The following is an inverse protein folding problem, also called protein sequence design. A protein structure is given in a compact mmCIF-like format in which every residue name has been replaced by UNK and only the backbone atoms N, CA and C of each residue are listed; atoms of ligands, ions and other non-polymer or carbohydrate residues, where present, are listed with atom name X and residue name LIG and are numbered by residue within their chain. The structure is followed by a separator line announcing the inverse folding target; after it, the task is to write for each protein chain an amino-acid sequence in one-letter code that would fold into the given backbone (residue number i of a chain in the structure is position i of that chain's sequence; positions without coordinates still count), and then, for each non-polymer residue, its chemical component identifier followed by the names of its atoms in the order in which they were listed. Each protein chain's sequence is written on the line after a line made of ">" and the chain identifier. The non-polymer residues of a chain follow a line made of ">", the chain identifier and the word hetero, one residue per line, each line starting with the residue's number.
data_IF_709920828260
#
_entry.id   IF_709920828260
#
_cell.length_a   1.000
_cell.length_b   1.000
_cell.length_c   1.000
_cell.angle_alpha   90.00
_cell.angle_beta   90.00
_cell.angle_gamma   90.00
#
_symmetry.space_group_name_H-M   'P 1'
#
loop_
_entity.id
_entity.type
_entity.pdbx_description
1 polymer ?
#
# COMPACT_ATOMS: atom_id res chain seq x y z
N UNK A 1 35.88 -46.21 -43.61
CA UNK A 1 34.91 -47.13 -42.84
C UNK A 1 34.80 -45.53 -41.01
N UNK A 2 33.81 -45.85 -40.75
CA UNK A 2 33.38 -44.64 -39.83
C UNK A 2 33.63 -45.31 -38.06
N UNK A 3 34.02 -45.43 -37.85
CA UNK A 3 33.94 -45.93 -36.28
C UNK A 3 33.03 -45.29 -35.61
N UNK A 4 31.89 -45.65 -35.07
CA UNK A 4 30.84 -45.14 -34.08
C UNK A 4 31.45 -45.82 -32.71
N UNK A 5 32.13 -44.80 -32.09
CA UNK A 5 32.51 -44.29 -30.66
C UNK A 5 30.68 -44.76 -29.91
N UNK A 6 31.15 -45.65 -29.06
CA UNK A 6 29.98 -46.49 -27.97
C UNK A 6 30.25 -45.65 -27.07
N UNK A 7 28.82 -44.49 -26.75
CA UNK A 7 29.06 -43.52 -25.52
C UNK A 7 28.83 -44.30 -24.76
N UNK A 8 29.75 -44.80 -23.42
CA UNK A 8 29.49 -45.24 -22.13
C UNK A 8 28.92 -44.50 -21.51
N UNK A 9 27.41 -45.24 -21.41
CA UNK A 9 26.64 -44.57 -20.87
C UNK A 9 26.76 -45.26 -19.31
N UNK A 10 27.90 -43.93 -18.30
CA UNK A 10 27.77 -44.75 -16.94
C UNK A 10 27.00 -43.93 -16.29
N UNK A 11 26.18 -45.07 -15.67
CA UNK A 11 24.98 -45.24 -14.80
C UNK A 11 25.44 -44.84 -13.61
N UNK A 12 24.98 -43.67 -12.90
CA UNK A 12 24.88 -43.17 -11.27
C UNK A 12 24.85 -44.58 -10.60
N UNK A 13 25.69 -44.10 -9.24
CA UNK A 13 25.53 -44.99 -8.62
C UNK A 13 24.48 -44.79 -7.63
N UNK A 14 23.90 -45.83 -6.25
CA UNK A 14 23.06 -45.33 -5.75
C UNK A 14 23.46 -44.56 -4.55
N UNK A 15 25.19 -44.80 -3.72
CA UNK A 15 26.01 -44.29 -2.85
C UNK A 15 26.47 -42.62 -3.11
N UNK A 16 26.11 -42.49 -4.62
CA UNK A 16 26.49 -41.36 -5.25
C UNK A 16 25.49 -40.27 -5.10
N UNK A 17 24.21 -40.81 -5.36
CA UNK A 17 22.76 -40.49 -5.55
C UNK A 17 22.94 -39.99 -4.01
N UNK A 18 22.85 -40.59 -3.34
CA UNK A 18 22.89 -40.69 -2.32
C UNK A 18 23.61 -39.45 -1.02
N UNK A 19 24.98 -39.49 -1.63
CA UNK A 19 25.84 -38.25 -0.84
C UNK A 19 25.59 -36.64 -1.42
N UNK A 20 25.67 -36.73 -2.75
CA UNK A 20 24.65 -35.76 -3.32
C UNK A 20 23.45 -34.98 -2.51
N UNK A 21 22.17 -36.18 -1.85
CA UNK A 21 21.14 -35.42 -1.60
C UNK A 21 21.88 -35.59 0.01
N UNK A 22 22.75 -36.24 0.65
CA UNK A 22 23.21 -35.90 2.19
C UNK A 22 23.13 -34.12 1.92
N UNK A 23 24.20 -33.77 0.82
CA UNK A 23 25.08 -32.47 1.04
C UNK A 23 24.13 -31.50 0.89
N UNK A 24 23.13 -31.85 0.22
CA UNK A 24 21.69 -30.79 -0.35
C UNK A 24 21.15 -30.37 0.60
N UNK A 25 20.72 -31.89 1.51
CA UNK A 25 20.19 -31.36 2.58
C UNK A 25 20.35 -31.03 3.87
N UNK A 26 21.72 -30.78 3.78
CA UNK A 26 22.37 -30.16 5.00
C UNK A 26 22.80 -28.65 4.64
N UNK A 27 22.70 -28.63 3.42
CA UNK A 27 22.66 -27.44 3.27
C UNK A 27 21.78 -26.26 2.82
N UNK A 28 20.82 -27.33 2.65
CA UNK A 28 19.31 -26.62 2.58
C UNK A 28 18.19 -26.41 4.12
N UNK A 29 18.87 -27.04 5.02
CA UNK A 29 18.32 -27.04 6.53
C UNK A 29 19.25 -25.53 6.91
N UNK A 30 20.15 -25.37 6.51
CA UNK A 30 21.23 -23.95 7.16
C UNK A 30 20.86 -22.83 5.97
N UNK A 31 20.31 -23.00 4.59
CA UNK A 31 20.50 -21.92 3.53
C UNK A 31 18.95 -21.54 3.79
N UNK A 32 17.88 -22.19 3.83
CA UNK A 32 16.51 -22.16 3.84
C UNK A 32 16.11 -20.97 5.45
N UNK A 33 16.39 -21.45 5.96
CA UNK A 33 16.27 -19.97 7.23
C UNK A 33 16.54 -18.91 7.36
N UNK A 34 17.79 -18.78 6.99
CA UNK A 34 18.51 -17.88 6.55
C UNK A 34 17.78 -17.41 5.45
N UNK A 35 17.88 -17.65 4.24
CA UNK A 35 17.03 -17.00 3.18
C UNK A 35 15.58 -16.31 3.61
N UNK A 36 14.83 -17.09 4.38
CA UNK A 36 13.71 -16.28 4.91
C UNK A 36 13.65 -15.28 5.37
N UNK A 37 14.59 -15.09 6.56
CA UNK A 37 14.74 -14.10 7.32
C UNK A 37 15.13 -12.60 6.20
N UNK A 38 16.35 -13.03 5.80
CA UNK A 38 17.04 -12.06 4.91
C UNK A 38 15.56 -11.49 3.92
N UNK A 39 14.44 -12.02 3.28
CA UNK A 39 13.78 -11.68 2.69
C UNK A 39 12.77 -10.49 2.95
N UNK A 40 12.32 -11.13 4.78
CA UNK A 40 11.17 -10.59 5.73
C UNK A 40 12.08 -9.29 6.22
N UNK A 41 13.73 -9.24 6.17
CA UNK A 41 13.98 -7.83 6.73
C UNK A 41 14.44 -6.82 5.29
N UNK A 42 14.14 -7.45 4.13
CA UNK A 42 13.89 -6.14 2.57
C UNK A 42 12.41 -6.23 2.85
N UNK A 43 11.73 -6.96 2.81
CA UNK A 43 10.14 -6.22 3.07
C UNK A 43 10.40 -5.30 4.14
N UNK A 44 10.57 -5.43 5.05
CA UNK A 44 10.63 -4.63 6.23
C UNK A 44 10.82 -2.65 5.95
N UNK A 45 12.57 -2.78 5.28
CA UNK A 45 13.25 -1.74 5.00
C UNK A 45 12.50 -1.53 3.50
N UNK A 46 11.63 -2.37 2.67
CA UNK A 46 10.72 -1.61 1.68
C UNK A 46 9.60 -1.09 2.28
N UNK A 47 8.56 -1.60 3.10
CA UNK A 47 7.65 -0.72 3.33
C UNK A 47 8.32 0.23 4.31
N UNK A 48 9.19 0.49 5.30
CA UNK A 48 9.40 1.76 5.61
C UNK A 48 9.62 2.53 4.38
N UNK A 49 10.31 2.50 3.48
CA UNK A 49 10.75 3.27 2.38
C UNK A 49 9.45 3.80 2.22
N UNK A 50 8.16 2.58 1.57
CA UNK A 50 6.93 3.19 1.26
C UNK A 50 6.43 3.83 2.00
N UNK A 51 6.33 4.04 2.80
CA UNK A 51 5.60 4.96 3.76
C UNK A 51 5.90 5.81 3.83
N UNK A 52 7.51 6.32 3.98
CA UNK A 52 8.10 7.75 3.83
C UNK A 52 7.41 8.28 2.47
N UNK A 53 7.58 7.68 1.65
CA UNK A 53 7.51 7.98 -0.32
C UNK A 53 6.04 8.89 -0.37
N UNK A 54 5.22 7.60 0.61
CA UNK A 54 3.62 8.05 0.76
C UNK A 54 3.10 9.41 1.20
N UNK A 55 3.82 9.43 2.26
CA UNK A 55 4.05 10.52 3.44
C UNK A 55 4.12 11.65 2.62
N UNK A 56 5.48 11.78 1.92
CA UNK A 56 5.87 12.75 1.38
C UNK A 56 5.10 13.36 0.17
N UNK A 57 4.24 12.41 -0.49
CA UNK A 57 3.87 12.62 -1.74
C UNK A 57 2.41 13.21 -1.14
N UNK A 58 1.66 12.46 0.20
CA UNK A 58 0.91 13.08 0.68
C UNK A 58 0.96 14.86 1.07
N UNK A 59 2.57 14.80 1.75
CA UNK A 59 2.50 16.46 2.36
C UNK A 59 2.76 17.62 1.05
N UNK A 60 3.42 16.81 -0.14
CA UNK A 60 3.29 18.02 -1.50
C UNK A 60 2.11 17.67 -1.54
N UNK A 61 0.91 17.19 -1.94
CA UNK A 61 -0.62 17.63 -2.10
C UNK A 61 -1.15 18.23 -1.22
N UNK A 62 -0.77 18.33 -0.30
CA UNK A 62 -1.27 19.46 0.49
C UNK A 62 -0.57 20.44 0.77
N UNK A 63 0.90 20.90 0.67
CA UNK A 63 1.41 22.18 0.04
C UNK A 63 0.62 22.79 -1.09
N UNK A 64 0.00 21.73 -1.92
CA UNK A 64 -0.07 22.22 -3.48
C UNK A 64 -1.89 22.78 -3.18
N UNK A 65 -2.68 21.59 -3.19
CA UNK A 65 -4.07 22.00 -2.89
C UNK A 65 -4.67 22.56 -1.51
N UNK A 66 -3.61 22.13 -0.33
CA UNK A 66 -4.34 22.55 0.92
C UNK A 66 -4.91 20.96 1.25
N UNK A 67 -5.21 20.16 1.13
CA UNK A 67 -5.69 18.82 1.10
C UNK A 67 -5.28 17.72 1.57
N UNK A 68 -4.92 16.84 2.57
CA UNK A 68 -4.68 15.28 2.29
C UNK A 68 -5.79 14.73 1.67
N UNK A 69 -5.58 13.49 0.87
CA UNK A 69 -6.31 12.56 0.41
C UNK A 69 -6.56 10.91 0.94
N UNK A 70 -7.15 10.26 0.58
CA UNK A 70 -6.74 8.86 0.48
C UNK A 70 -6.05 8.32 -0.50
N UNK A 71 -4.94 7.51 -0.45
CA UNK A 71 -3.50 7.14 -0.82
C UNK A 71 -4.00 6.90 -2.26
N UNK A 72 -4.52 6.20 -2.67
CA UNK A 72 -5.17 5.41 -3.85
C UNK A 72 -4.93 6.77 -4.96
N UNK A 73 -5.94 8.45 -4.33
CA UNK A 73 -5.88 9.71 -5.27
C UNK A 73 -4.39 9.96 -5.57
N UNK A 74 -3.14 9.84 -4.35
CA UNK A 74 -2.38 10.33 -5.28
C UNK A 74 -1.46 9.93 -6.17
N UNK A 75 -1.53 8.99 -7.02
CA UNK A 75 -1.35 8.42 -8.36
C UNK A 75 -2.09 9.00 -9.46
N UNK A 76 -3.16 9.80 -8.97
CA UNK A 76 -3.88 10.13 -10.34
C UNK A 76 -3.42 11.23 -10.84
N UNK A 77 -4.02 11.28 -12.43
CA UNK A 77 -3.23 12.06 -13.61
C UNK A 77 -4.36 12.81 -13.11
N UNK A 78 -3.73 14.62 -14.39
CA UNK A 78 -4.70 15.39 -13.81
C UNK A 78 -5.50 15.48 -15.08
N UNK A 79 -5.20 15.27 -16.27
CA UNK A 79 -6.36 14.76 -17.41
C UNK A 79 -6.12 13.22 -17.73
N UNK A 80 -7.16 12.80 -18.27
CA UNK A 80 -7.07 11.72 -19.32
C UNK A 80 -6.47 11.18 -20.35
N UNK A 81 -5.44 10.29 -20.29
CA UNK A 81 -4.54 10.11 -21.66
C UNK A 81 -5.45 9.45 -22.46
N UNK A 82 -6.95 8.78 -22.07
CA UNK A 82 -7.79 8.07 -22.56
C UNK A 82 -8.97 8.10 -21.91
N UNK A 83 -10.41 8.34 -22.47
CA UNK A 83 -11.22 8.12 -21.46
C UNK A 83 -11.81 7.54 -20.92
N UNK A 84 -11.45 6.27 -20.73
CA UNK A 84 -12.35 4.77 -20.83
C UNK A 84 -11.96 4.48 -19.28
N UNK A 85 -11.05 5.01 -18.39
CA UNK A 85 -10.63 3.78 -17.15
C UNK A 85 -10.76 5.21 -16.15
N UNK A 86 -11.66 4.18 -15.11
CA UNK A 86 -12.19 5.07 -14.26
C UNK A 86 -11.02 5.03 -13.31
N UNK A 87 -10.70 5.71 -12.47
CA UNK A 87 -9.85 5.86 -11.20
C UNK A 87 -8.48 5.70 -11.55
N UNK A 88 -8.08 6.76 -12.86
CA UNK A 88 -6.74 7.00 -13.15
C UNK A 88 -6.46 8.54 -12.84
N UNK A 89 -7.78 9.38 -12.72
CA UNK A 89 -7.62 10.73 -13.02
C UNK A 89 -8.47 11.30 -11.69
N UNK A 90 -8.62 12.27 -11.48
CA UNK A 90 -9.12 12.92 -10.52
C UNK A 90 -10.50 13.40 -10.65
N UNK A 91 -10.77 13.33 -11.57
CA UNK A 91 -12.31 14.19 -12.58
C UNK A 91 -12.90 12.76 -12.48
N UNK A 92 -12.09 11.30 -12.77
CA UNK A 92 -12.82 9.76 -12.74
C UNK A 92 -13.64 9.23 -11.57
N UNK A 93 -13.03 10.19 -10.26
CA UNK A 93 -13.12 9.45 -8.97
C UNK A 93 -14.77 9.55 -8.86
N UNK A 94 -15.55 8.61 -8.41
CA UNK A 94 -16.67 8.76 -7.83
C UNK A 94 -17.20 10.01 -6.78
N UNK A 95 -17.48 10.76 -7.37
CA UNK A 95 -18.10 12.15 -7.41
C UNK A 95 -18.83 11.77 -5.94
N UNK A 96 -18.92 12.75 -4.88
CA UNK A 96 -19.50 12.56 -3.84
C UNK A 96 -18.95 11.54 -2.89
N UNK A 97 -18.47 10.78 -2.78
CA UNK A 97 -17.96 9.51 -2.13
C UNK A 97 -16.95 9.64 -1.42
N UNK A 98 -15.74 10.54 -1.96
CA UNK A 98 -14.22 10.55 -1.36
C UNK A 98 -14.37 12.13 -0.53
N UNK A 99 -13.67 11.86 1.13
CA UNK A 99 -13.77 12.78 2.04
C UNK A 99 -12.18 13.51 2.19
N UNK A 100 -12.47 14.70 2.05
CA UNK A 100 -10.90 14.92 1.98
C UNK A 100 -10.56 15.64 3.20
N UNK A 101 -9.45 15.99 3.67
CA UNK A 101 -8.94 16.44 5.14
C UNK A 101 -8.35 17.31 4.85
N UNK A 102 -8.51 18.13 5.57
CA UNK A 102 -8.25 19.92 6.02
C UNK A 102 -6.51 20.20 6.78
N UNK A 103 -5.50 19.56 6.70
CA UNK A 103 -4.12 19.93 7.36
C UNK A 103 -4.07 20.93 8.51
N UNK A 104 -4.84 21.92 8.27
CA UNK A 104 -4.90 23.05 9.16
C UNK A 104 -5.70 23.37 10.03
N UNK A 105 -7.25 22.54 9.70
CA UNK A 105 -7.94 22.19 10.80
C UNK A 105 -7.58 21.25 11.85
N UNK A 106 -8.01 20.84 13.07
CA UNK A 106 -7.88 20.05 13.41
C UNK A 106 -9.19 18.78 13.66
N UNK A 107 -8.73 17.17 13.30
CA UNK A 107 -9.30 16.06 13.02
C UNK A 107 -10.55 16.27 13.90
N UNK A 108 -10.77 16.45 15.02
CA UNK A 108 -12.26 16.51 15.53
C UNK A 108 -12.81 17.43 15.18
N UNK A 109 -12.40 18.87 14.77
CA UNK A 109 -13.47 19.51 14.34
C UNK A 109 -13.85 19.63 12.81
N UNK A 110 -13.28 18.75 12.13
CA UNK A 110 -13.87 18.27 10.76
C UNK A 110 -13.85 17.10 11.04
N UNK A 111 -14.45 16.23 11.70
CA UNK A 111 -15.09 14.98 11.18
C UNK A 111 -16.88 15.23 11.70
N UNK A 112 -17.66 14.44 10.33
CA UNK A 112 -18.48 14.77 10.00
C UNK A 112 -19.02 16.19 9.37
N UNK A 113 -18.06 16.73 9.08
CA UNK A 113 -18.26 18.19 8.42
C UNK A 113 -17.31 18.04 7.22
N UNK A 114 -16.49 17.18 6.94
CA UNK A 114 -15.47 17.10 6.25
C UNK A 114 -16.11 17.25 4.98
N UNK A 115 -15.05 18.27 4.07
CA UNK A 115 -15.12 18.33 2.61
C UNK A 115 -15.02 17.02 1.63
N UNK A 116 -16.29 17.18 0.94
CA UNK A 116 -15.85 16.11 -0.14
C UNK A 116 -15.87 16.63 -1.66
N UNK A 117 -15.10 15.42 -2.08
CA UNK A 117 -14.38 15.65 -3.38
C UNK A 117 -15.73 15.83 -4.62
N UNK A 118 -15.90 16.47 -5.20
CA UNK A 118 -17.14 16.65 -5.89
C UNK A 118 -16.55 17.90 -6.92
N UNK A 119 -17.14 17.51 -8.27
CA UNK A 119 -16.48 18.76 -9.39
C UNK A 119 -17.78 19.65 -9.65
N UNK A 120 -19.31 19.11 -8.76
CA UNK A 120 -20.18 20.03 -7.95
C UNK A 120 -20.31 20.87 -6.76
N UNK A 121 -19.10 20.61 -6.32
CA UNK A 121 -18.65 21.08 -4.86
C UNK A 121 -19.09 22.32 -4.78
N UNK A 122 -19.57 23.12 -3.69
CA UNK A 122 -19.72 24.41 -3.38
C UNK A 122 -18.39 25.19 -3.08
N UNK A 123 -17.60 24.41 -2.58
CA UNK A 123 -16.15 25.35 -2.00
C UNK A 123 -14.92 25.05 -3.00
N UNK A 124 -14.96 26.76 -3.88
CA UNK A 124 -13.90 26.86 -4.24
C UNK A 124 -12.68 26.43 -3.76
N UNK A 125 -12.06 25.88 -2.98
CA UNK A 125 -10.68 24.80 -3.15
C UNK A 125 -10.65 23.74 -3.27
N UNK A 126 -11.99 23.03 -3.07
CA UNK A 126 -12.26 21.76 -3.58
C UNK A 126 -12.47 21.80 -5.26
N UNK A 127 -13.02 22.76 -5.72
CA UNK A 127 -13.01 22.84 -7.36
C UNK A 127 -11.59 23.47 -7.76
N UNK A 128 -11.01 23.89 -7.16
CA UNK A 128 -9.05 24.35 -7.28
C UNK A 128 -8.39 22.90 -7.67
N UNK A 129 -8.78 22.00 -6.74
CA UNK A 129 -8.26 20.72 -6.52
C UNK A 129 -8.41 20.24 -7.91
N UNK A 130 -9.61 19.62 -8.36
CA UNK A 130 -10.10 19.29 -9.38
C UNK A 130 -9.57 19.14 -10.83
N UNK A 131 -9.54 21.56 -11.01
CA UNK A 131 -9.23 21.95 -11.90
C UNK A 131 -7.84 21.66 -12.35
N UNK A 132 -6.94 22.23 -11.49
CA UNK A 132 -5.62 22.23 -11.49
C UNK A 132 -4.93 21.14 -10.95
N UNK A 133 -5.28 19.41 -10.81
CA UNK A 133 -4.59 18.90 -10.10
C UNK A 133 -3.14 18.74 -10.73
N UNK A 134 -2.10 18.24 -9.73
CA UNK A 134 -0.58 18.56 -9.96
C UNK A 134 -0.03 17.44 -10.01
N UNK A 135 -1.34 16.33 -9.71
CA UNK A 135 -0.53 14.87 -9.55
C UNK A 135 -0.06 14.21 -11.00
N UNK A 136 0.62 13.55 -11.04
CA UNK A 136 0.93 12.13 -9.38
C UNK A 136 1.68 12.80 -9.05
N UNK A 137 1.08 12.41 -8.00
CA UNK A 137 2.34 12.50 -6.86
C UNK A 137 3.23 11.54 -6.59
N UNK A 138 2.81 10.12 -6.54
CA UNK A 138 3.36 8.89 -6.30
C UNK A 138 2.88 8.41 -7.55
N UNK A 139 3.67 7.22 -7.55
CA UNK A 139 3.29 6.02 -8.98
C UNK A 139 3.38 4.54 -8.22
N UNK A 140 2.01 3.93 -7.97
CA UNK A 140 1.95 2.26 -7.68
C UNK A 140 2.29 1.18 -8.21
N UNK A 141 2.55 0.63 -8.46
CA UNK A 141 2.54 -1.04 -8.62
C UNK A 141 0.75 -0.85 -9.04
N UNK A 142 0.10 -0.96 -10.55
CA UNK A 142 -0.92 -1.44 -10.44
C UNK A 142 -1.45 -2.80 -10.70
N UNK A 143 -2.70 -3.01 -9.86
CA UNK A 143 -2.73 -4.39 -9.22
C UNK A 143 -3.95 -4.39 -9.68
N UNK A 144 -4.32 -5.92 -10.64
CA UNK A 144 -5.45 -6.10 -10.41
C UNK A 144 -6.56 -6.61 -9.48
N UNK A 145 -7.97 -5.85 -9.72
CA UNK A 145 -8.61 -6.32 -8.61
C UNK A 145 -9.82 -7.37 -8.81
N UNK A 146 -10.49 -8.19 -8.06
CA UNK A 146 -11.48 -9.00 -8.58
C UNK A 146 -11.18 -10.78 -9.02
N UNK A 147 -10.10 -11.08 -8.50
CA UNK A 147 -9.22 -12.27 -8.56
C UNK A 147 -8.54 -12.54 -7.25
N UNK A 148 -8.63 -13.63 -6.78
CA UNK A 148 -8.06 -14.15 -5.16
C UNK A 148 -6.82 -13.49 -4.88
N UNK A 149 -5.77 -13.51 -5.87
CA UNK A 149 -4.60 -12.97 -5.36
C UNK A 149 -4.34 -11.39 -6.53
N UNK A 150 -4.37 -10.61 -6.16
CA UNK A 150 -4.46 -8.94 -6.85
C UNK A 150 -2.54 -9.05 -7.46
N UNK A 151 -1.72 -9.54 -7.19
CA UNK A 151 -0.51 -9.44 -7.49
C UNK A 151 -0.35 -10.58 -8.43
N UNK A 152 -1.01 -11.52 -8.73
CA UNK A 152 -0.78 -13.10 -9.70
C UNK A 152 -0.40 -11.93 -11.41
N UNK A 153 0.94 -12.37 -11.72
CA UNK A 153 1.38 -11.27 -13.14
C UNK A 153 0.68 -11.98 -13.74
N UNK A 154 0.25 -13.49 -14.20
CA UNK A 154 -0.84 -13.81 -15.56
C UNK A 154 -2.34 -13.45 -15.26
N UNK A 155 -2.52 -12.94 -14.55
CA UNK A 155 -4.51 -12.75 -14.28
C UNK A 155 -4.18 -11.16 -15.78
N UNK A 156 -5.65 -12.44 -16.39
CA UNK A 156 -6.43 -11.26 -17.53
C UNK A 156 -7.32 -11.20 -16.96
N UNK A 157 -7.79 -10.17 -16.58
CA UNK A 157 -9.10 -9.27 -16.47
C UNK A 157 -9.31 -8.53 -17.59
N UNK A 158 -11.06 -8.54 -18.13
CA UNK A 158 -11.31 -8.21 -19.29
C UNK A 158 -11.94 -6.97 -18.90
N UNK A 159 -12.79 -7.23 -17.46
CA UNK A 159 -14.20 -6.55 -17.15
C UNK A 159 -13.70 -5.52 -15.79
N UNK A 160 -12.61 -5.68 -14.60
CA UNK A 160 -12.69 -5.05 -13.76
C UNK A 160 -11.10 -4.02 -13.77
N UNK A 161 -11.77 -2.94 -13.87
CA UNK A 161 -10.71 -1.68 -13.77
C UNK A 161 -9.31 -1.84 -13.05
N UNK A 162 -8.19 -1.89 -13.18
CA UNK A 162 -6.92 -1.41 -12.96
C UNK A 162 -6.93 -0.24 -11.75
N UNK A 163 -7.33 -0.96 -10.71
CA UNK A 163 -6.98 0.30 -9.85
C UNK A 163 -5.49 0.50 -8.94
N UNK A 164 -5.15 1.88 -8.99
CA UNK A 164 -3.82 2.01 -8.18
C UNK A 164 -3.59 1.80 -7.21
N UNK A 165 -3.53 0.81 -6.38
CA UNK A 165 -3.38 0.64 -4.57
C UNK A 165 -2.21 0.79 -3.89
N UNK A 166 -2.17 1.15 -3.19
CA UNK A 166 -0.68 1.48 -2.33
C UNK A 166 -0.79 -0.18 -1.68
N UNK A 167 -0.37 -1.32 -1.83
CA UNK A 167 -0.03 -2.60 -1.18
C UNK A 167 1.39 -2.33 -0.79
N UNK A 168 1.59 -2.87 0.27
CA UNK A 168 2.35 -2.94 0.97
C UNK A 168 3.29 -4.13 0.62
N UNK A 169 4.59 -4.73 0.88
CA UNK A 169 5.35 -5.69 0.65
C UNK A 169 4.94 -7.10 0.81
N UNK A 170 3.75 -7.47 1.46
CA UNK A 170 3.12 -8.33 2.02
C UNK A 170 1.35 -8.82 1.19
N UNK A 171 1.37 -7.51 1.03
CA UNK A 171 0.26 -7.85 -0.12
C UNK A 171 -1.11 -7.03 0.52
N UNK A 172 -0.96 -6.05 1.74
CA UNK A 172 -1.97 -5.78 2.51
C UNK A 172 -2.01 -4.46 1.99
N UNK A 173 -3.30 -3.72 1.83
CA UNK A 173 -3.44 -1.58 1.25
C UNK A 173 -2.60 -1.03 3.07
N UNK A 174 -1.66 -0.17 2.56
CA UNK A 174 -1.54 1.01 3.49
C UNK A 174 -2.52 1.36 3.98
N UNK A 175 -2.80 1.56 5.22
CA UNK A 175 -3.54 2.57 6.30
C UNK A 175 -3.30 3.63 6.62
N UNK A 176 -3.96 5.01 6.49
CA UNK A 176 -3.95 6.38 6.70
C UNK A 176 -4.32 6.18 7.98
N UNK A 177 -3.75 6.91 9.29
CA UNK A 177 -4.18 7.37 10.00
C UNK A 177 -4.26 8.76 10.33
N UNK A 178 -5.20 9.07 11.58
CA UNK A 178 -5.33 10.60 11.49
C UNK A 178 -5.70 10.58 13.34
N UNK A 179 -5.06 11.57 14.25
CA UNK A 179 -4.75 11.80 15.58
C UNK A 179 -6.05 10.87 16.28
N UNK A 180 -7.48 11.12 15.26
CA UNK A 180 -8.50 10.19 16.00
C UNK A 180 -8.68 8.75 15.63
N UNK A 181 -7.46 8.17 15.24
CA UNK A 181 -8.11 6.40 14.31
C UNK A 181 -7.24 6.56 13.20
N UNK A 182 -8.40 5.37 12.40
CA UNK A 182 -7.82 5.56 11.01
C UNK A 182 -8.79 5.23 10.59
N UNK A 183 -8.11 6.21 9.36
CA UNK A 183 -9.00 7.67 8.23
C UNK A 183 -9.84 5.82 7.20
N UNK A 184 -10.83 6.14 7.01
CA UNK A 184 -12.23 5.70 5.99
C UNK A 184 -12.75 4.76 6.85
N UNK A 185 -14.03 4.44 6.24
CA UNK A 185 -15.33 3.30 7.15
C UNK A 185 -14.97 2.14 6.33
N UNK A 186 -14.32 2.02 5.24
CA UNK A 186 -13.97 0.59 5.28
C UNK A 186 -12.52 0.50 5.10
N UNK A 187 -11.30 1.49 6.21
CA UNK A 187 -10.33 1.15 5.92
C UNK A 187 -9.46 0.31 6.63
N UNK A 188 -10.76 -1.06 7.30
CA UNK A 188 -9.84 -2.21 7.84
C UNK A 188 -10.16 -3.34 7.16
N UNK A 189 -10.79 -3.07 5.83
CA UNK A 189 -11.03 -4.39 4.23
C UNK A 189 -9.64 -4.32 3.82
N UNK A 190 -9.75 -5.88 3.96
CA UNK A 190 -8.65 -6.50 2.93
C UNK A 190 -9.07 -7.11 1.93
N UNK A 191 -10.22 -7.45 1.92
CA UNK A 191 -11.10 -8.26 0.60
C UNK A 191 -10.75 -7.17 -0.92
N UNK A 192 -9.55 -7.59 -1.32
CA UNK A 192 -9.26 -7.00 -2.59
C UNK A 192 -10.39 -7.43 -4.23
N UNK A 193 -11.11 -8.17 -3.53
CA UNK A 193 -11.78 -9.04 -4.56
C UNK A 193 -13.21 -8.17 -4.54
N UNK A 194 -14.33 -7.52 -3.96
CA UNK A 194 -15.39 -6.93 -3.93
C UNK A 194 -15.23 -5.19 -3.37
N UNK A 195 -14.45 -4.96 -4.33
CA UNK A 195 -14.09 -3.43 -3.87
C UNK A 195 -15.08 -2.36 -4.52
N UNK A 196 -16.13 -1.04 -3.92
CA UNK A 196 -16.77 -0.38 -4.88
C UNK A 196 -16.28 0.49 -5.60
N UNK A 197 -14.98 1.31 -4.88
CA UNK A 197 -14.36 2.38 -5.79
C UNK A 197 -12.81 2.41 -4.92
N UNK A 198 -13.01 2.24 -3.62
CA UNK A 198 -11.67 2.58 -3.04
C UNK A 198 -11.62 1.88 -1.42
N UNK A 199 -10.15 1.80 -0.86
CA UNK A 199 -10.34 0.86 0.07
C UNK A 199 -10.29 1.69 1.59
N UNK A 200 -10.54 3.32 0.92
CA UNK A 200 -10.46 4.26 1.96
C UNK A 200 -11.51 5.56 1.48
N UNK A 201 -12.18 5.57 2.24
CA UNK A 201 -13.42 6.92 1.69
C UNK A 201 -13.03 7.96 2.26
N UNK A 202 -11.52 8.27 3.10
CA UNK A 202 -10.84 9.53 3.39
C UNK A 202 -11.65 10.08 4.16
N UNK A 203 -12.79 9.66 4.89
CA UNK A 203 -13.37 9.57 6.52
C UNK A 203 -12.84 9.41 7.61
N UNK A 204 -12.98 10.44 8.69
CA UNK A 204 -12.55 10.65 9.90
C UNK A 204 -12.83 9.89 10.68
N UNK A 205 -12.52 8.80 11.29
CA UNK A 205 -13.36 7.83 12.11
C UNK A 205 -12.34 8.06 13.39
N UNK A 206 -12.89 7.12 14.48
CA UNK A 206 -12.64 6.91 15.64
C UNK A 206 -12.46 5.32 16.37
N UNK A 207 -12.50 4.70 15.22
CA UNK A 207 -12.34 3.14 14.84
C UNK A 207 -10.51 2.78 15.43
N UNK A 208 -10.21 1.99 15.83
CA UNK A 208 -9.25 1.97 16.15
C UNK A 208 -8.40 3.05 17.47
N UNK A 209 -8.49 2.03 18.50
CA UNK A 209 -7.66 3.15 20.06
C UNK A 209 -6.62 3.10 19.59
N UNK A 210 -5.26 3.32 18.78
CA UNK A 210 -4.23 3.69 18.54
C UNK A 210 -4.11 5.24 18.23
N UNK A 211 -4.18 5.95 19.34
CA UNK A 211 -4.15 7.43 19.57
C UNK A 211 -2.99 8.12 19.40
N UNK A 212 -2.47 8.01 18.07
CA UNK A 212 -1.14 8.97 16.72
C UNK A 212 -1.52 9.96 17.56
N UNK A 213 -0.28 10.58 18.10
CA UNK A 213 -0.32 11.82 18.04
C UNK A 213 -0.09 12.76 16.81
N UNK A 214 0.12 12.61 15.70
CA UNK A 214 0.37 12.32 14.22
C UNK A 214 -0.48 12.16 12.87
N UNK A 215 -0.71 12.72 11.98
CA UNK A 215 -1.05 11.54 10.94
C UNK A 215 0.04 10.49 10.80
N UNK A 216 -0.59 9.29 10.10
CA UNK A 216 0.58 8.37 10.08
C UNK A 216 -0.01 7.55 8.44
N UNK A 217 1.08 6.82 8.33
CA UNK A 217 1.27 5.79 6.97
C UNK A 217 1.48 4.37 8.19
N UNK A 218 0.38 3.81 7.91
CA UNK A 218 0.73 2.03 8.46
C UNK A 218 0.93 1.18 7.48
N UNK A 219 1.51 0.30 8.19
CA UNK A 219 1.55 -1.04 7.27
C UNK A 219 1.31 -1.96 8.38
N UNK A 220 0.30 -3.40 8.44
CA UNK A 220 0.30 -3.85 9.48
C UNK A 220 0.92 -5.48 9.18
N UNK A 221 2.70 -4.93 8.33
CA UNK A 221 3.29 -5.85 8.49
C UNK A 221 2.69 -7.43 8.04
N UNK A 222 3.32 -8.42 8.24
CA UNK A 222 2.97 -9.75 7.72
C UNK A 222 1.62 -10.38 8.15
N UNK A 223 1.05 -10.35 8.92
CA UNK A 223 -0.27 -11.15 10.23
C UNK A 223 -1.29 -10.20 9.72
N UNK A 224 -0.92 -9.20 9.24
CA UNK A 224 -2.14 -7.78 8.96
C UNK A 224 -3.32 -7.59 10.05
N UNK A 225 -2.44 -7.92 11.18
CA UNK A 225 -3.59 -7.49 12.41
C UNK A 225 -2.64 -5.93 12.53
N UNK A 226 -3.18 -5.33 13.72
CA UNK A 226 -2.93 -4.30 14.64
C UNK A 226 -2.06 -4.58 15.94
N UNK A 227 -1.11 -4.01 15.82
CA UNK A 227 -0.17 -3.92 16.86
C UNK A 227 -0.92 -3.02 18.21
N UNK A 228 -1.75 -3.82 18.57
CA UNK A 228 -1.95 -2.97 20.13
C UNK A 228 -1.10 -3.20 21.49
N UNK A 229 -1.18 -1.94 22.08
CA UNK A 229 -0.33 -1.67 22.97
C UNK A 229 0.15 -2.76 23.74
N UNK A 230 -0.56 -4.19 23.99
CA UNK A 230 -0.21 -5.23 24.82
C UNK A 230 0.20 -6.56 24.03
N UNK A 231 0.42 -6.14 22.65
CA UNK A 231 0.89 -7.39 21.83
C UNK A 231 2.61 -8.24 21.57
N UNK A 232 2.63 -9.40 21.42
CA UNK A 232 3.95 -9.78 21.37
C UNK A 232 4.55 -10.19 20.50
N UNK A 233 3.68 -9.41 19.19
CA UNK A 233 4.51 -9.91 17.68
C UNK A 233 4.69 -8.11 17.24
N UNK A 234 5.93 -7.64 16.68
CA UNK A 234 6.01 -6.25 15.95
C UNK A 234 6.28 -6.08 15.30
N UNK A 235 5.36 -6.23 14.15
CA UNK A 235 6.02 -6.61 12.74
C UNK A 235 5.01 -4.61 11.64
N UNK A 236 4.31 -3.84 12.49
CA UNK A 236 3.96 -2.69 12.14
C UNK A 236 4.64 -1.91 11.55
N UNK A 237 4.80 -1.20 10.54
CA UNK A 237 6.02 -0.35 10.33
C UNK A 237 5.10 1.30 10.11
N UNK A 238 5.35 2.24 10.98
CA UNK A 238 4.41 3.10 11.02
C UNK A 238 5.25 4.36 10.70
N UNK A 239 5.05 5.33 10.26
CA UNK A 239 5.63 6.88 9.74
C UNK A 239 4.69 7.96 9.82
N UNK A 240 5.70 8.31 11.26
CA UNK A 240 4.68 9.82 11.00
C UNK A 240 4.77 11.04 10.56
N UNK A 241 3.38 11.34 9.96
CA UNK A 241 4.31 13.27 8.95
C UNK A 241 2.84 13.97 9.70
N UNK A 242 2.80 15.76 8.79
CA UNK A 242 2.69 16.58 8.72
C UNK A 242 2.99 17.10 9.94
N UNK A 243 2.34 18.57 10.20
CA UNK A 243 2.53 19.75 11.26
C UNK A 243 2.63 19.51 12.40
N UNK A 244 3.52 19.02 13.36
CA UNK A 244 4.32 19.73 14.66
C UNK A 244 5.67 19.53 14.75
N UNK A 245 6.25 20.95 14.36
CA UNK A 245 7.51 21.01 15.34
C UNK A 245 8.84 20.24 15.26
N UNK A 246 8.77 18.80 15.55
CA UNK A 246 9.93 18.09 15.16
C UNK A 246 10.01 16.82 14.10
N UNK A 247 10.87 16.29 13.60
CA UNK A 247 11.26 15.80 12.44
C UNK A 247 10.40 14.07 12.59
N UNK A 248 10.57 14.09 10.91
CA UNK A 248 9.37 12.80 10.63
C UNK A 248 10.82 11.32 11.46
N UNK A 249 9.85 11.14 12.17
CA UNK A 249 10.53 9.48 12.62
C UNK A 249 9.44 8.37 12.46
N UNK A 250 10.94 7.60 11.70
CA UNK A 250 10.42 5.98 11.89
C UNK A 250 9.72 5.58 13.55
N UNK A 251 8.98 5.16 13.53
CA UNK A 251 8.04 4.79 15.01
C UNK A 251 8.22 3.05 15.00
N UNK A 252 9.45 2.31 15.33
CA UNK A 252 8.96 1.23 15.58
C UNK A 252 9.19 1.78 17.34
N UNK A 253 8.00 1.40 18.02
CA UNK A 253 7.52 1.84 19.30
C UNK A 253 8.26 0.01 20.33
N UNK A 254 9.20 0.60 20.64
CA UNK A 254 10.63 -0.55 21.67
C UNK A 254 9.54 -0.68 22.42
#
# INVERSE_FOLDING_TARGET
>A
MKRIARNRNRGLTLTELLVVMLIIGLLSSIAVPVYINRMEDARVRLAMAECREIAMAEEQCAMIHGFYVPFQILDDLPHPRNLSLQGDTIRNEPDGTILLINPLIRPEDQRGSQLVLSTASGNPRVRDMIDHWAGPFINYQRVYTGNQDPKDPNFINTTEVRLDFPLDPWGQPYRFYSPLGIIGSNALNTDLTNLTFSFSDGSLTTNDDRNFQRYAVVSFGRDNLPETLTGTSRDDVIYFFGVTGVESEFGLRI
#
